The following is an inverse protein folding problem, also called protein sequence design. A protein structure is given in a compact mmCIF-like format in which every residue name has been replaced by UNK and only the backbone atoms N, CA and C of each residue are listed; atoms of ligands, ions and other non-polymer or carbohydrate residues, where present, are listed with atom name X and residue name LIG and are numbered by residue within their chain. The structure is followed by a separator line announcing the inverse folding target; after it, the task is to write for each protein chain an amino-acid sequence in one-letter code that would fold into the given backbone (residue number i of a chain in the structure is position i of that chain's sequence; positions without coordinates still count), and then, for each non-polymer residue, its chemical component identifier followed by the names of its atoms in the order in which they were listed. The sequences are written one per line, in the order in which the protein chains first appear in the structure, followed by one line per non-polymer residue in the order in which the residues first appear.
data_IF_579851974824
#
_entry.id   IF_579851974824
#
_cell.length_a   1.000
_cell.length_b   1.000
_cell.length_c   1.000
_cell.angle_alpha   90.00
_cell.angle_beta   90.00
_cell.angle_gamma   90.00
#
_symmetry.space_group_name_H-M   'P 1'
#
loop_
_entity.id
_entity.type
_entity.pdbx_description
1 polymer ?
#
# COMPACT_ATOMS: atom_id res chain seq x y z
N UNK A 1 11.86 -30.78 -0.48
CA UNK A 1 13.10 -30.23 -0.12
C UNK A 1 12.10 -28.55 0.23
N UNK A 2 12.53 -27.99 0.93
CA UNK A 2 11.53 -27.03 1.88
C UNK A 2 12.65 -25.40 1.23
N UNK A 3 11.25 -24.55 0.63
CA UNK A 3 11.82 -23.47 -0.07
C UNK A 3 12.75 -22.51 0.75
N UNK A 4 13.85 -21.81 0.11
CA UNK A 4 14.36 -20.76 1.24
C UNK A 4 13.57 -19.81 0.95
N UNK A 5 14.07 -18.61 1.99
CA UNK A 5 12.92 -17.52 2.42
C UNK A 5 12.89 -16.31 1.07
N UNK A 6 13.87 -16.50 0.70
CA UNK A 6 13.84 -15.75 -1.06
C UNK A 6 12.89 -16.61 -1.79
N UNK A 7 12.75 -17.68 -2.09
CA UNK A 7 11.76 -18.50 -3.17
C UNK A 7 10.68 -18.31 -2.91
N UNK A 8 10.33 -18.11 -1.11
CA UNK A 8 8.80 -18.25 -0.76
C UNK A 8 8.50 -16.76 -0.90
N UNK A 9 9.47 -15.32 -1.08
CA UNK A 9 9.26 -14.01 -1.05
C UNK A 9 8.99 -13.74 -2.18
N UNK A 10 9.58 -14.53 -3.52
CA UNK A 10 9.56 -14.57 -5.12
C UNK A 10 8.00 -15.00 -5.42
N UNK A 11 7.28 -16.42 -4.59
CA UNK A 11 6.63 -16.56 -4.86
C UNK A 11 5.12 -15.35 -4.35
N UNK A 12 5.42 -15.30 -2.84
CA UNK A 12 4.32 -14.52 -2.42
C UNK A 12 4.17 -12.80 -3.12
N UNK A 13 5.02 -12.75 -3.89
CA UNK A 13 4.90 -11.26 -4.35
C UNK A 13 4.36 -11.34 -5.79
N UNK A 14 4.20 -12.43 -6.50
CA UNK A 14 4.23 -12.94 -7.88
C UNK A 14 1.81 -13.17 -7.16
N UNK A 15 2.07 -13.98 -6.12
CA UNK A 15 0.99 -14.16 -6.18
C UNK A 15 -0.03 -12.96 -5.31
N UNK A 16 0.61 -11.69 -4.27
CA UNK A 16 0.08 -10.93 -4.80
C UNK A 16 -0.18 -9.73 -5.49
N UNK A 17 0.57 -9.60 -6.92
CA UNK A 17 0.50 -8.96 -7.69
C UNK A 17 -0.75 -9.69 -8.46
N UNK A 18 -1.08 -11.34 -8.35
CA UNK A 18 -2.14 -11.80 -9.04
C UNK A 18 -3.23 -10.78 -8.70
N UNK A 19 -3.55 -11.20 -7.72
CA UNK A 19 -4.61 -10.95 -6.41
C UNK A 19 -5.10 -9.62 -6.68
N UNK A 20 -3.81 -8.93 -6.89
CA UNK A 20 -4.40 -6.98 -6.93
C UNK A 20 -5.13 -6.96 -8.25
N UNK A 21 -4.42 -7.65 -8.79
CA UNK A 21 -5.06 -7.64 -10.86
C UNK A 21 -6.61 -8.00 -10.77
N UNK A 22 -6.81 -8.95 -10.15
CA UNK A 22 -8.21 -9.82 -9.98
C UNK A 22 -8.78 -9.01 -9.46
N UNK A 23 -8.72 -8.47 -8.38
CA UNK A 23 -9.38 -7.24 -7.77
C UNK A 23 -10.06 -6.29 -8.30
N UNK A 24 -8.70 -5.56 -9.10
CA UNK A 24 -9.01 -4.66 -9.93
C UNK A 24 -10.17 -5.14 -11.49
N UNK A 25 -10.16 -6.43 -11.74
CA UNK A 25 -10.77 -6.74 -12.62
C UNK A 25 -12.39 -6.87 -12.54
N UNK A 26 -12.64 -7.46 -11.19
CA UNK A 26 -14.05 -7.14 -10.42
C UNK A 26 -14.21 -6.08 -9.97
N UNK A 27 -13.54 -5.14 -9.86
CA UNK A 27 -13.96 -3.50 -8.94
C UNK A 27 -14.50 -2.87 -10.09
N UNK A 28 -16.01 -2.82 -10.06
CA UNK A 28 -16.89 -1.96 -10.44
C UNK A 28 -16.69 -0.82 -10.13
N UNK A 29 -16.49 0.09 -11.42
CA UNK A 29 -15.93 1.33 -11.61
C UNK A 29 -17.16 2.45 -10.77
N UNK A 30 -17.16 2.41 -9.34
CA UNK A 30 -17.80 3.20 -8.81
C UNK A 30 -17.43 5.10 -9.39
N UNK A 31 -18.12 5.54 -9.93
CA UNK A 31 -18.20 6.70 -10.16
C UNK A 31 -18.19 7.98 -9.19
N UNK A 32 -16.86 8.08 -8.32
CA UNK A 32 -16.77 9.15 -7.43
C UNK A 32 -16.82 10.59 -8.37
N UNK A 33 -17.50 11.34 -7.61
CA UNK A 33 -17.27 12.73 -8.19
C UNK A 33 -15.74 12.99 -7.81
N UNK A 34 -15.05 13.94 -8.73
CA UNK A 34 -13.99 14.35 -8.66
C UNK A 34 -13.91 15.29 -7.29
N UNK A 35 -13.21 15.40 -6.42
CA UNK A 35 -12.86 16.59 -5.18
C UNK A 35 -12.39 17.84 -5.75
N UNK A 36 -13.21 18.51 -5.45
CA UNK A 36 -13.07 20.05 -5.97
C UNK A 36 -12.02 20.78 -4.83
N UNK A 37 -11.06 21.51 -5.02
CA UNK A 37 -10.11 21.56 -3.69
C UNK A 37 -9.80 21.12 -2.62
N UNK A 38 -9.77 20.01 -2.51
CA UNK A 38 -9.14 19.17 -2.16
C UNK A 38 -7.23 18.73 -1.80
N UNK A 39 -6.87 18.00 -1.21
CA UNK A 39 -5.39 17.75 -1.10
C UNK A 39 -5.33 16.80 -2.35
N UNK A 40 -4.05 17.17 -2.78
CA UNK A 40 -3.92 16.76 -4.32
C UNK A 40 -3.40 14.97 -4.13
N UNK A 41 -3.70 14.59 -2.63
CA UNK A 41 -3.55 13.03 -2.61
C UNK A 41 -4.53 13.17 -1.17
N UNK A 42 -3.85 11.47 -0.53
CA UNK A 42 -4.20 11.24 1.00
C UNK A 42 -3.29 11.96 1.75
N UNK A 43 -4.01 12.78 2.70
CA UNK A 43 -3.27 13.57 3.44
C UNK A 43 -2.43 11.87 4.40
N UNK A 44 -1.35 12.40 4.08
CA UNK A 44 -0.22 11.76 5.09
C UNK A 44 -0.17 11.69 6.71
N UNK A 45 -0.79 13.26 6.74
CA UNK A 45 -0.61 13.74 8.07
C UNK A 45 -1.10 13.20 9.13
N UNK A 46 -1.24 11.72 9.83
CA UNK A 46 -1.69 11.58 11.07
C UNK A 46 -1.17 10.21 11.40
N UNK A 47 -0.18 9.32 10.65
CA UNK A 47 0.13 7.99 11.17
C UNK A 47 1.21 8.17 11.45
N UNK A 48 1.02 8.26 12.65
CA UNK A 48 2.65 8.02 14.24
C UNK A 48 3.64 7.96 13.40
N UNK A 49 4.37 9.22 13.28
CA UNK A 49 5.80 9.26 12.41
C UNK A 49 6.21 9.12 14.03
N UNK A 50 7.50 8.31 13.71
CA UNK A 50 8.54 8.04 14.77
C UNK A 50 9.00 9.15 15.38
N UNK A 51 8.53 10.32 15.49
CA UNK A 51 9.02 11.79 15.82
C UNK A 51 8.39 11.91 17.56
N UNK A 52 9.62 12.11 17.88
CA UNK A 52 9.51 12.78 19.48
C UNK A 52 10.30 14.15 19.29
N UNK A 53 9.17 15.52 19.59
CA UNK A 53 9.76 16.73 19.19
C UNK A 53 10.84 17.54 17.92
N UNK A 54 9.81 16.57 17.24
CA UNK A 54 10.56 17.07 15.43
C UNK A 54 11.82 16.36 15.15
N UNK A 55 12.33 15.41 16.07
CA UNK A 55 13.31 14.64 15.59
C UNK A 55 13.10 13.25 15.08
N UNK A 56 13.26 12.42 14.24
CA UNK A 56 13.38 11.09 13.00
C UNK A 56 14.05 10.66 14.14
N UNK A 57 12.94 9.74 15.39
CA UNK A 57 13.91 8.68 15.95
C UNK A 57 14.26 7.47 15.30
N UNK A 58 15.13 7.27 15.09
CA UNK A 58 15.17 5.36 14.31
C UNK A 58 16.15 4.49 15.14
N UNK A 59 16.33 3.29 15.50
CA UNK A 59 16.80 2.32 16.23
C UNK A 59 16.95 0.77 14.93
#
# INVERSE_FOLDING_TARGET
MNKTLIEKNKENAKNALAEARERKRQEVAVLRAKEKNGPKGLEPTRYGDWERKGITYDF
#
